data_IF_362871079545
#
_entry.id   IF_362871079545
#
_cell.length_a   1.000
_cell.length_b   1.000
_cell.length_c   1.000
_cell.angle_alpha   90.00
_cell.angle_beta   90.00
_cell.angle_gamma   90.00
#
_symmetry.space_group_name_H-M   'P 1'
#
loop_
_entity.id
_entity.type
_entity.pdbx_description
1 polymer ?
#
# COMPACT_ATOMS: atom_id res chain seq x y z
N UNK A 1 -18.33 37.17 -24.99
CA UNK A 1 -19.03 35.36 -25.15
C UNK A 1 -18.26 34.49 -25.13
N UNK A 2 -18.97 33.74 -23.61
CA UNK A 2 -18.50 32.80 -23.42
C UNK A 2 -18.48 31.34 -24.13
N UNK A 3 -17.08 30.75 -24.12
CA UNK A 3 -17.50 29.17 -23.71
C UNK A 3 -16.75 28.69 -23.17
N UNK A 4 -17.15 28.36 -21.69
CA UNK A 4 -16.77 27.61 -21.04
C UNK A 4 -16.29 25.80 -21.69
N UNK A 5 -15.44 24.95 -21.38
CA UNK A 5 -14.92 23.95 -21.73
C UNK A 5 -14.13 23.17 -20.92
N UNK A 6 -13.76 23.43 -19.73
CA UNK A 6 -12.55 23.21 -18.73
C UNK A 6 -13.44 21.54 -18.42
N UNK A 7 -13.38 20.81 -18.40
CA UNK A 7 -13.81 19.36 -17.64
C UNK A 7 -12.78 19.34 -16.92
N UNK A 8 -13.06 19.98 -15.74
CA UNK A 8 -12.40 19.70 -14.79
C UNK A 8 -13.16 19.09 -13.28
N UNK A 9 -13.33 17.72 -13.64
CA UNK A 9 -13.76 17.10 -12.85
C UNK A 9 -12.99 15.62 -12.51
N UNK A 10 -11.71 15.46 -12.74
CA UNK A 10 -11.02 14.42 -12.27
C UNK A 10 -9.59 14.86 -12.06
N UNK A 11 -9.72 16.05 -11.44
CA UNK A 11 -8.11 16.64 -11.46
C UNK A 11 -7.74 16.39 -9.60
N UNK A 12 -8.16 15.92 -8.88
CA UNK A 12 -8.28 15.79 -7.72
C UNK A 12 -6.87 14.61 -7.21
N UNK A 13 -6.92 13.22 -8.00
CA UNK A 13 -6.03 11.89 -8.05
C UNK A 13 -4.54 12.75 -8.72
N UNK A 14 -4.79 13.07 -9.79
CA UNK A 14 -3.81 13.76 -10.71
C UNK A 14 -2.90 14.78 -10.51
N UNK A 15 -3.34 15.77 -9.61
CA UNK A 15 -2.65 16.65 -9.36
C UNK A 15 -1.76 16.33 -7.71
N UNK A 16 -1.98 15.24 -7.19
CA UNK A 16 -1.20 15.25 -5.78
C UNK A 16 -0.22 14.16 -6.03
N UNK A 17 -0.22 13.25 -7.78
CA UNK A 17 1.16 13.08 -7.97
C UNK A 17 2.22 13.19 -8.32
N UNK A 18 1.81 14.76 -9.14
CA UNK A 18 2.46 15.45 -9.48
C UNK A 18 3.12 16.32 -7.84
N UNK A 19 2.49 16.83 -7.01
CA UNK A 19 2.89 17.86 -6.14
C UNK A 19 3.83 17.38 -5.25
N UNK A 20 4.05 15.47 -5.50
CA UNK A 20 4.84 14.70 -4.46
C UNK A 20 4.71 14.64 -2.95
N UNK A 21 3.19 14.59 -3.23
CA UNK A 21 2.41 14.44 -1.87
C UNK A 21 2.49 13.22 -1.30
N UNK A 22 3.33 12.62 -0.30
CA UNK A 22 2.95 11.17 0.22
C UNK A 22 1.75 10.70 0.65
N UNK A 23 1.28 9.88 0.20
CA UNK A 23 0.22 9.62 0.26
C UNK A 23 -0.41 8.93 1.37
N UNK A 24 -1.56 9.48 2.30
CA UNK A 24 -1.83 8.84 3.29
C UNK A 24 -1.50 7.95 4.03
N UNK A 25 -0.82 7.10 4.87
CA UNK A 25 -0.36 5.91 5.23
C UNK A 25 -1.49 4.79 5.08
N UNK A 26 -2.92 5.43 5.09
CA UNK A 26 -4.07 4.54 5.53
C UNK A 26 -4.31 4.23 4.09
N UNK A 27 -4.08 4.64 3.25
CA UNK A 27 -4.09 4.44 1.47
C UNK A 27 -3.86 3.22 1.03
N UNK A 28 -5.02 2.29 0.45
CA UNK A 28 -4.99 1.04 -0.46
C UNK A 28 -4.43 1.51 -1.58
N UNK A 29 -3.22 1.11 -2.11
CA UNK A 29 -2.00 1.75 -3.02
C UNK A 29 -2.06 0.06 -3.51
N UNK A 30 -2.11 -0.16 -5.22
CA UNK A 30 -1.69 -1.02 -5.89
C UNK A 30 -0.39 -1.07 -6.06
N UNK A 31 0.36 -2.08 -5.90
CA UNK A 31 2.11 -2.56 -5.39
C UNK A 31 2.14 -3.62 -6.11
N UNK A 32 3.75 -3.31 -6.81
CA UNK A 32 4.39 -4.47 -7.93
C UNK A 32 5.07 -4.69 -7.07
N UNK A 33 5.34 -6.32 -7.54
CA UNK A 33 6.20 -7.47 -5.71
C UNK A 33 7.51 -6.99 -6.16
N UNK A 34 7.86 -6.74 -7.42
CA UNK A 34 8.86 -6.67 -7.48
C UNK A 34 9.80 -5.65 -6.50
N UNK A 35 8.80 -4.75 -5.90
CA UNK A 35 9.64 -3.76 -5.17
C UNK A 35 9.84 -4.16 -3.46
N UNK A 36 9.13 -5.52 -3.01
CA UNK A 36 9.52 -5.81 -2.30
C UNK A 36 10.50 -7.09 -2.06
N UNK A 37 10.65 -7.79 -2.89
CA UNK A 37 12.26 -8.63 -3.37
C UNK A 37 13.04 -8.54 -2.00
N UNK A 38 13.63 -7.31 -1.79
CA UNK A 38 14.59 -6.95 -1.51
C UNK A 38 14.59 -6.65 -0.04
N UNK A 39 13.20 -6.65 0.31
CA UNK A 39 13.22 -6.20 1.77
C UNK A 39 12.58 -6.99 3.07
N UNK A 40 13.12 -7.12 3.83
CA UNK A 40 12.90 -7.90 5.19
C UNK A 40 11.35 -8.09 5.40
N UNK A 41 11.33 -9.25 5.18
CA UNK A 41 9.60 -9.72 6.14
C UNK A 41 9.66 -10.48 7.33
N UNK A 42 8.88 -9.07 8.40
CA UNK A 42 9.37 -8.94 9.41
C UNK A 42 8.02 -10.35 10.30
N UNK A 43 6.67 -9.95 9.57
CA UNK A 43 5.52 -11.09 9.79
C UNK A 43 4.80 -11.55 8.55
N UNK A 44 4.40 -12.62 8.57
CA UNK A 44 3.96 -13.20 7.52
C UNK A 44 2.67 -14.24 7.51
N UNK A 45 1.68 -14.10 6.75
CA UNK A 45 0.27 -15.02 6.97
C UNK A 45 0.51 -14.87 5.38
N UNK A 46 -0.90 -16.14 5.17
CA UNK A 46 -1.18 -16.37 4.21
C UNK A 46 -1.78 -15.48 3.25
N UNK A 47 -1.81 -14.50 2.98
CA UNK A 47 -2.66 -13.27 2.32
C UNK A 47 -1.75 -11.67 2.65
N UNK A 48 -1.13 -12.09 3.68
CA UNK A 48 -0.84 -10.65 4.25
C UNK A 48 0.46 -10.90 4.58
N UNK A 49 1.65 -9.82 4.47
CA UNK A 49 2.96 -9.52 4.66
C UNK A 49 3.28 -8.27 5.36
N UNK A 50 4.27 -8.42 6.22
CA UNK A 50 4.59 -7.41 7.00
C UNK A 50 6.30 -6.98 6.57
N UNK A 51 6.42 -6.06 5.93
CA UNK A 51 8.05 -5.54 5.39
C UNK A 51 8.61 -4.50 6.28
N UNK A 52 9.69 -4.60 6.75
CA UNK A 52 10.81 -3.71 7.09
C UNK A 52 11.26 -2.57 5.82
N UNK A 53 11.71 -1.54 6.49
CA UNK A 53 11.82 -0.66 5.46
C UNK A 53 13.57 -1.15 5.32
N UNK A 54 13.73 -0.98 3.62
CA UNK A 54 14.98 -1.09 3.20
C UNK A 54 15.84 -0.68 3.56
N UNK A 55 16.99 -0.86 3.38
CA UNK A 55 18.66 -0.29 3.67
C UNK A 55 18.73 0.73 2.61
N UNK A 56 17.83 0.30 1.60
CA UNK A 56 18.01 1.41 0.22
C UNK A 56 17.56 2.87 0.13
N UNK A 57 17.11 3.56 0.88
CA UNK A 57 16.04 4.75 0.66
C UNK A 57 17.74 5.73 1.06
N UNK A 58 18.89 5.69 0.41
CA UNK A 58 19.33 7.06 0.14
C UNK A 58 19.01 7.99 -0.44
N UNK A 59 18.14 8.78 1.09
CA UNK A 59 18.20 10.33 0.20
C UNK A 59 16.72 10.69 0.86
N UNK A 60 16.21 11.39 1.88
CA UNK A 60 14.90 11.67 2.37
C UNK A 60 13.79 10.85 2.19
N UNK A 61 13.58 10.17 1.69
CA UNK A 61 12.36 8.86 2.21
C UNK A 61 12.31 8.16 3.46
N UNK A 62 11.55 9.08 4.55
CA UNK A 62 11.55 7.45 5.82
C UNK A 62 11.40 6.12 5.66
N UNK A 63 12.34 5.86 6.46
CA UNK A 63 12.45 4.14 6.62
C UNK A 63 11.01 4.15 7.54
N UNK A 64 9.89 3.30 6.29
CA UNK A 64 8.52 3.04 6.80
C UNK A 64 8.95 1.67 6.69
N UNK A 65 7.65 1.22 7.67
CA UNK A 65 7.06 -0.59 7.81
C UNK A 65 5.93 -0.11 6.90
N UNK A 66 5.84 -1.55 6.08
CA UNK A 66 4.46 -1.68 4.75
C UNK A 66 3.59 -3.03 5.21
N UNK A 67 2.70 -2.84 5.32
CA UNK A 67 1.79 -3.93 5.48
C UNK A 67 0.83 -4.38 3.80
N UNK A 68 1.70 -5.40 3.17
CA UNK A 68 0.81 -5.82 2.21
C UNK A 68 0.23 -6.82 1.87
N UNK A 69 -0.77 -6.56 0.94
CA UNK A 69 -1.83 -7.59 0.68
C UNK A 69 -1.36 -8.32 -0.49
N UNK A 70 -0.84 -9.60 -0.63
CA UNK A 70 -0.61 -10.28 -1.88
C UNK A 70 -1.91 -11.42 -1.71
N UNK A 71 -2.44 -11.03 -3.15
CA UNK A 71 -3.38 -12.21 -3.66
C UNK A 71 -2.93 -12.63 -4.88
N UNK A 72 -2.91 -14.18 -4.30
CA UNK A 72 -2.90 -14.87 -5.91
C UNK A 72 -4.63 -14.60 -6.74
N UNK A 73 -4.93 -13.77 -7.57
CA UNK A 73 -5.94 -13.33 -8.45
C UNK A 73 -6.31 -14.27 -9.14
N UNK A 74 -4.93 -15.24 -9.97
CA UNK A 74 -5.05 -15.96 -11.26
C UNK A 74 -3.40 -16.08 -11.58
N UNK A 75 -3.32 -17.36 -11.78
CA UNK A 75 -1.75 -18.10 -12.30
C UNK A 75 -0.79 -17.31 -13.19
N UNK A 76 -1.42 -15.93 -13.60
CA UNK A 76 -0.71 -14.85 -14.16
C UNK A 76 -0.88 -13.80 -14.16
N UNK A 77 -1.32 -13.15 -12.43
CA UNK A 77 -1.62 -11.89 -11.82
C UNK A 77 -1.28 -11.97 -10.88
N UNK A 78 -0.06 -12.04 -9.71
CA UNK A 78 0.20 -11.46 -8.61
C UNK A 78 -0.14 -9.80 -8.80
N UNK A 79 -1.88 -9.63 -7.97
CA UNK A 79 -1.49 -8.35 -7.53
C UNK A 79 -1.23 -7.81 -5.79
N UNK A 80 -0.44 -7.12 -5.96
CA UNK A 80 -0.40 -7.08 -4.48
C UNK A 80 -0.59 -5.43 -3.98
N UNK A 81 -1.16 -4.96 -3.16
CA UNK A 81 -1.92 -3.95 -2.50
C UNK A 81 -0.94 -4.04 -1.30
N UNK A 82 -0.78 -2.08 -1.26
CA UNK A 82 0.17 -1.71 -0.09
C UNK A 82 -1.46 -1.74 0.91
N UNK A 83 -1.63 -1.98 2.24
CA UNK A 83 -2.67 -1.89 3.28
C UNK A 83 -2.38 -0.29 4.20
N UNK A 84 -1.18 -0.43 4.36
CA UNK A 84 -0.59 0.40 5.80
C UNK A 84 0.63 0.71 5.47
N UNK A 85 1.16 2.42 6.02
CA UNK A 85 2.21 2.47 6.08
C UNK A 85 2.49 3.18 7.52
N UNK A 86 4.16 2.20 8.48
CA UNK A 86 4.12 2.96 9.47
C UNK A 86 4.97 3.57 9.73
N UNK A 87 5.58 4.18 10.87
CA UNK A 87 6.79 4.80 10.96
C UNK A 87 7.55 4.18 12.26
N UNK A 88 7.08 3.08 12.74
CA UNK A 88 7.23 2.39 13.83
C UNK A 88 7.21 1.05 13.72
N UNK A 89 8.17 -0.08 14.33
CA UNK A 89 8.19 -1.34 14.19
C UNK A 89 6.37 -1.63 14.79
N UNK A 90 6.28 -1.39 16.35
CA UNK A 90 5.12 -1.49 17.26
C UNK A 90 3.96 -1.13 16.47
N UNK A 91 3.74 0.30 16.23
CA UNK A 91 2.71 0.72 15.12
C UNK A 91 2.25 -0.55 14.02
N UNK A 92 3.38 -1.00 13.22
CA UNK A 92 2.79 -1.57 12.58
C UNK A 92 2.38 -3.05 12.50
N UNK A 93 3.22 -3.97 13.62
CA UNK A 93 3.00 -4.83 14.37
C UNK A 93 1.53 -4.91 14.95
N UNK A 94 1.14 -3.88 15.36
CA UNK A 94 -0.67 -3.61 16.60
C UNK A 94 -1.36 -3.29 15.13
N UNK A 95 -1.33 -3.07 14.24
CA UNK A 95 -2.10 -2.71 12.60
C UNK A 95 -1.87 -3.97 11.89
N UNK A 96 -0.85 -4.64 12.04
CA UNK A 96 -0.80 -5.99 11.31
C UNK A 96 -1.55 -7.09 12.15
N UNK A 97 -1.09 -7.16 13.11
CA UNK A 97 -2.72 -7.68 14.28
C UNK A 97 -4.13 -7.80 14.28
N UNK A 98 -4.66 -6.78 13.65
CA UNK A 98 -5.63 -5.71 13.89
C UNK A 98 -6.27 -6.50 12.47
N UNK A 99 -5.59 -6.25 11.40
CA UNK A 99 -5.84 -6.61 10.19
C UNK A 99 -6.00 -7.88 9.47
N UNK A 100 -5.19 -8.71 10.35
CA UNK A 100 -5.10 -10.48 10.60
C UNK A 100 -6.35 -10.65 11.08
N UNK A 101 -6.97 -10.20 11.48
CA UNK A 101 -8.56 -10.58 12.34
C UNK A 101 -9.76 -10.64 11.95
N UNK A 102 -9.37 -9.11 11.07
CA UNK A 102 -10.83 -8.84 10.01
C UNK A 102 -10.26 -8.92 8.23
N UNK A 103 -9.33 -9.45 8.29
CA UNK A 103 -9.03 -8.83 6.62
C UNK A 103 -10.00 -10.58 6.05
N UNK A 104 -9.61 -11.89 7.04
CA UNK A 104 -10.43 -13.34 6.49
C UNK A 104 -12.00 -12.80 6.47
N UNK A 105 -12.91 -11.77 7.25
CA UNK A 105 -13.67 -11.72 7.02
C UNK A 105 -13.78 -10.81 5.88
N UNK A 106 -14.10 -9.82 5.80
CA UNK A 106 -13.65 -8.82 4.47
C UNK A 106 -13.23 -9.53 3.11
N UNK A 107 -12.17 -10.53 2.84
CA UNK A 107 -11.78 -11.09 1.97
C UNK A 107 -12.94 -12.32 1.61
N UNK A 108 -13.57 -12.90 2.21
CA UNK A 108 -14.79 -13.99 2.37
C UNK A 108 -15.89 -12.92 1.43
N UNK A 109 -16.17 -11.65 1.84
CA UNK A 109 -17.49 -11.20 1.18
C UNK A 109 -17.22 -10.68 -0.15
N UNK A 110 -16.23 -10.51 -0.73
CA UNK A 110 -15.91 -10.53 -1.82
C UNK A 110 -16.15 -11.60 -3.01
N UNK A 111 -16.93 -12.09 -2.90
CA UNK A 111 -17.32 -13.70 -3.86
C UNK A 111 -17.91 -13.67 -4.58
#
# INVERSE_FOLDING_TARGET
>A
MAWLGIGALASGLVLQRLLGGDAPPNKVQEVKNELYINLQVLHRDDAMRLYAPGNGSSGDKKSVYEIVLERPHSETINTSYSLYRAGTQPEAEEKFEAFHQRLPELVKMIR
#
